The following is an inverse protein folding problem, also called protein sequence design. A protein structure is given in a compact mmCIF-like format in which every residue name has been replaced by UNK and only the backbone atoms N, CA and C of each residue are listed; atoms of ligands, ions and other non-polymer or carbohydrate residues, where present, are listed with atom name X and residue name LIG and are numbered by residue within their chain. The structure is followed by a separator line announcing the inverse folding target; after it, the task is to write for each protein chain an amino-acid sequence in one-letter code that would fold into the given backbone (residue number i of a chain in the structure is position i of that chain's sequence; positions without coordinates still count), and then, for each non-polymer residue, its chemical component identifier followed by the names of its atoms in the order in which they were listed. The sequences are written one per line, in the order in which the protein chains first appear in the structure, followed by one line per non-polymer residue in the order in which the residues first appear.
data_IF_062479828719
#
_entry.id   IF_062479828719
#
_cell.length_a   1.000
_cell.length_b   1.000
_cell.length_c   1.000
_cell.angle_alpha   90.00
_cell.angle_beta   90.00
_cell.angle_gamma   90.00
#
_symmetry.space_group_name_H-M   'P 1'
#
loop_
_entity.id
_entity.type
_entity.pdbx_description
1 polymer ?
#
# COMPACT_ATOMS: atom_id res chain seq x y z
N UNK A 1 -14.81 -11.44 11.92
CA UNK A 1 -15.49 -10.23 11.91
C UNK A 1 -13.93 -9.31 11.43
N UNK A 2 -14.29 -8.45 10.92
CA UNK A 2 -13.00 -7.10 10.25
C UNK A 2 -12.70 -6.29 11.04
N UNK A 3 -11.72 -5.46 11.10
CA UNK A 3 -11.66 -4.13 11.76
C UNK A 3 -12.09 -3.12 11.09
N UNK A 4 -12.63 -1.66 11.55
CA UNK A 4 -12.83 -0.71 10.66
C UNK A 4 -11.75 -0.44 9.09
N UNK A 5 -12.51 -0.40 7.94
CA UNK A 5 -11.64 0.40 6.99
C UNK A 5 -12.35 2.03 6.85
N UNK A 6 -11.77 2.77 6.80
CA UNK A 6 -12.30 4.26 6.98
C UNK A 6 -11.74 4.67 5.80
N UNK A 7 -13.29 5.36 4.83
CA UNK A 7 -12.27 6.25 3.67
C UNK A 7 -12.16 7.73 3.81
N UNK A 8 -10.59 7.99 2.97
CA UNK A 8 -10.10 9.20 3.57
C UNK A 8 -10.02 10.05 2.57
N UNK A 9 -10.37 11.27 2.36
CA UNK A 9 -9.98 12.25 1.02
C UNK A 9 -9.10 13.41 1.74
N UNK A 10 -8.52 14.25 1.15
CA UNK A 10 -7.32 14.85 1.10
C UNK A 10 -6.46 14.95 0.06
N UNK A 11 -4.96 14.74 0.72
CA UNK A 11 -3.90 14.58 -0.47
C UNK A 11 -2.75 13.90 0.91
N UNK A 12 -3.06 12.24 0.10
CA UNK A 12 -1.77 11.43 0.29
C UNK A 12 -0.77 11.36 -0.52
N UNK A 13 0.43 10.85 0.02
CA UNK A 13 1.48 10.80 -0.85
C UNK A 13 2.68 9.58 -0.21
N UNK A 14 3.51 8.58 -0.96
CA UNK A 14 4.18 7.66 -0.63
C UNK A 14 5.51 8.10 -1.56
N UNK A 15 6.55 8.59 -0.30
CA UNK A 15 7.99 9.13 -0.97
C UNK A 15 9.19 7.85 -0.86
N UNK A 16 10.14 8.57 -1.40
CA UNK A 16 11.39 7.42 -1.62
C UNK A 16 12.06 8.31 -1.87
N UNK A 17 13.15 8.93 -0.83
CA UNK A 17 14.67 10.04 -1.35
C UNK A 17 13.69 10.94 -2.08
N UNK A 18 12.82 11.73 -1.85
CA UNK A 18 11.91 12.81 -2.89
C UNK A 18 11.08 12.08 -4.14
N UNK A 19 11.04 11.32 -4.42
CA UNK A 19 10.67 10.46 -5.72
C UNK A 19 9.14 9.95 -5.08
N UNK A 20 8.13 10.67 -5.22
CA UNK A 20 7.18 10.38 -5.20
C UNK A 20 6.70 9.04 -5.80
N UNK A 21 6.12 7.47 -5.37
CA UNK A 21 5.90 6.46 -6.02
C UNK A 21 4.52 5.91 -5.79
N UNK A 22 3.84 6.83 -4.89
CA UNK A 22 2.10 7.25 -5.18
C UNK A 22 1.58 8.55 -4.66
N UNK A 23 0.37 8.57 -4.71
CA UNK A 23 -0.07 10.10 -4.42
C UNK A 23 -1.72 10.14 -5.02
N UNK A 24 -2.46 9.99 -3.99
CA UNK A 24 -3.97 10.01 -4.18
C UNK A 24 -4.56 11.09 -3.14
N UNK A 25 -6.40 11.58 -3.85
CA UNK A 25 -6.82 12.45 -3.28
C UNK A 25 -7.57 11.54 -2.00
N UNK A 26 -7.92 10.26 -2.40
CA UNK A 26 -8.74 9.95 -1.67
C UNK A 26 -8.06 7.99 -1.50
N UNK A 27 -8.32 8.00 -0.16
CA UNK A 27 -8.11 6.62 0.04
C UNK A 27 -8.86 5.72 1.17
N UNK A 28 -7.99 4.46 1.86
CA UNK A 28 -8.65 3.61 2.73
C UNK A 28 -7.63 3.65 3.75
N UNK A 29 -8.10 3.93 5.07
CA UNK A 29 -7.57 3.80 6.53
C UNK A 29 -7.57 2.82 7.25
N UNK A 30 -6.85 2.00 7.57
CA UNK A 30 -6.86 0.64 8.36
C UNK A 30 -5.99 0.34 9.76
N UNK A 31 -5.86 0.43 10.72
CA UNK A 31 -4.80 0.20 11.50
C UNK A 31 -3.69 0.85 11.27
N UNK A 32 -4.23 2.10 11.40
CA UNK A 32 -3.05 3.35 11.15
C UNK A 32 -2.27 3.19 9.46
N UNK A 33 -2.51 2.55 8.64
CA UNK A 33 -2.00 2.16 7.88
C UNK A 33 -3.12 2.87 6.46
N UNK A 34 -2.32 3.80 5.40
CA UNK A 34 -2.62 4.86 4.33
C UNK A 34 -2.65 3.22 3.10
N UNK A 35 -3.98 3.22 2.45
CA UNK A 35 -4.08 2.14 1.94
C UNK A 35 -4.29 3.27 0.33
N UNK A 36 -3.70 2.87 -0.71
CA UNK A 36 -3.62 4.08 -1.80
C UNK A 36 -4.40 3.30 -2.88
N UNK A 37 -5.16 3.30 -3.76
CA UNK A 37 -5.78 3.52 -4.79
C UNK A 37 -4.98 3.02 -5.90
N UNK A 38 -5.60 1.56 -6.47
CA UNK A 38 -4.37 0.78 -7.72
C UNK A 38 -3.80 1.82 -8.61
N UNK A 39 -4.32 2.59 -8.87
CA UNK A 39 -4.68 4.13 -9.70
C UNK A 39 -3.74 5.35 -9.54
N UNK A 40 -3.32 5.10 -8.48
CA UNK A 40 -2.85 5.93 -7.55
C UNK A 40 -1.31 5.86 -7.81
N UNK A 41 -0.68 4.56 -7.77
CA UNK A 41 0.16 4.12 -7.82
C UNK A 41 1.16 3.80 -8.80
N UNK A 42 2.27 4.73 -8.85
CA UNK A 42 3.45 4.47 -10.31
C UNK A 42 3.91 3.13 -10.44
N UNK A 43 3.21 2.03 -11.47
CA UNK A 43 3.43 1.02 -11.71
C UNK A 43 5.18 1.01 -11.90
N UNK A 44 5.49 2.30 -12.39
CA UNK A 44 7.02 1.90 -13.35
C UNK A 44 8.12 1.38 -12.08
N UNK A 45 7.78 1.90 -10.57
CA UNK A 45 8.72 1.55 -9.58
C UNK A 45 8.12 0.54 -9.26
N UNK A 46 7.58 -0.24 -9.18
CA UNK A 46 7.06 -1.65 -8.49
C UNK A 46 7.37 -2.81 -9.14
N UNK A 47 8.09 -3.72 -8.36
CA UNK A 47 8.10 -5.27 -8.94
C UNK A 47 7.50 -6.31 -8.15
N UNK A 48 6.67 -7.41 -8.49
CA UNK A 48 6.19 -7.93 -8.04
C UNK A 48 7.18 -8.92 -7.48
N UNK A 49 6.54 -9.62 -6.48
CA UNK A 49 7.65 -10.88 -5.54
C UNK A 49 6.49 -12.21 -5.42
N UNK A 50 7.29 -13.12 -4.74
CA UNK A 50 6.64 -14.42 -4.31
C UNK A 50 6.65 -14.30 -2.64
N UNK A 51 6.60 -13.00 -2.39
CA UNK A 51 6.80 -13.16 -0.69
C UNK A 51 4.88 -13.23 -0.76
N UNK A 52 4.37 -13.96 0.38
CA UNK A 52 3.17 -13.56 1.30
C UNK A 52 3.13 -13.37 2.53
N UNK A 53 2.22 -13.02 3.04
CA UNK A 53 1.63 -13.81 4.72
C UNK A 53 0.68 -13.45 5.04
N UNK A 54 0.09 -13.79 5.58
CA UNK A 54 -1.13 -14.51 5.85
C UNK A 54 -1.77 -13.32 7.33
N UNK A 55 -3.05 -13.06 6.89
CA UNK A 55 -3.87 -11.93 8.31
C UNK A 55 -4.64 -12.61 8.35
N UNK A 56 -5.70 -12.86 9.18
CA UNK A 56 -6.65 -13.80 10.00
C UNK A 56 -7.81 -12.99 9.47
N UNK A 57 -7.72 -11.83 8.73
CA UNK A 57 -9.28 -10.98 8.65
C UNK A 57 -9.11 -10.06 7.57
N UNK A 58 -7.93 -10.48 7.12
CA UNK A 58 -7.25 -9.29 6.05
C UNK A 58 -7.52 -10.65 4.50
N UNK A 59 -7.07 -11.83 4.72
CA UNK A 59 -6.39 -12.57 3.48
C UNK A 59 -5.03 -12.93 3.72
N UNK A 60 -4.63 -13.06 2.05
CA UNK A 60 -2.98 -13.45 1.85
C UNK A 60 -2.70 -12.04 1.48
N UNK A 61 -1.64 -11.31 2.04
CA UNK A 61 -1.02 -10.36 1.82
C UNK A 61 -0.09 -10.61 0.88
N UNK A 62 0.00 -9.51 -0.84
CA UNK A 62 1.36 -9.91 -1.66
C UNK A 62 2.26 -8.73 -1.74
N UNK A 63 3.39 -8.92 -2.00
CA UNK A 63 4.24 -7.89 -1.81
C UNK A 63 4.90 -6.64 -3.42
N UNK A 64 5.25 -5.85 -3.20
CA UNK A 64 5.97 -5.29 -4.18
C UNK A 64 7.58 -4.88 -3.48
N UNK A 65 8.17 -4.92 -4.02
CA UNK A 65 9.61 -4.51 -4.12
C UNK A 65 9.84 -3.47 -4.95
N UNK A 66 10.30 -2.00 -4.53
CA UNK A 66 10.13 -0.85 -4.90
C UNK A 66 11.57 -0.27 -5.27
N UNK A 67 11.97 -0.09 -7.10
CA UNK A 67 13.43 0.37 -7.03
C UNK A 67 12.88 1.80 -7.67
N UNK A 68 13.92 2.86 -6.97
CA UNK A 68 13.62 4.17 -7.11
C UNK A 68 15.81 4.39 -7.68
N UNK A 69 16.11 5.23 -8.26
CA UNK A 69 17.51 5.64 -8.65
C UNK A 69 18.27 4.35 -7.94
N UNK A 70 17.95 3.22 -8.63
CA UNK A 70 19.01 2.21 -8.59
C UNK A 70 18.95 1.48 -7.47
N UNK A 71 18.20 2.29 -6.61
CA UNK A 71 18.31 1.32 -5.15
C UNK A 71 16.94 0.55 -5.14
N UNK A 72 17.15 -0.37 -4.73
CA UNK A 72 16.06 -1.20 -4.44
C UNK A 72 15.61 -1.47 -2.88
N UNK A 73 14.04 -1.48 -2.55
CA UNK A 73 13.69 -1.36 -0.98
C UNK A 73 12.76 -2.68 -1.42
N UNK A 74 13.59 -3.74 -0.95
CA UNK A 74 12.68 -4.77 -1.03
C UNK A 74 11.48 -5.25 0.04
N UNK A 75 10.54 -5.67 -0.61
CA UNK A 75 9.05 -6.19 0.41
C UNK A 75 8.92 -4.50 0.56
N UNK A 76 8.61 -3.65 -0.15
CA UNK A 76 8.65 -2.14 0.85
C UNK A 76 7.09 -1.69 0.91
N UNK A 77 6.24 -2.40 0.05
CA UNK A 77 4.82 -2.58 -0.05
C UNK A 77 4.12 -3.39 -0.37
N UNK A 78 2.88 -3.74 0.18
CA UNK A 78 1.77 -4.91 0.30
C UNK A 78 0.50 -4.08 -0.43
N UNK A 79 0.10 -5.46 -0.60
CA UNK A 79 -1.88 -5.30 -1.09
C UNK A 79 -2.37 -6.77 -0.95
N UNK A 80 -3.18 -6.53 -1.04
CA UNK A 80 -4.67 -7.83 -1.06
C UNK A 80 -5.35 -7.67 -2.02
N UNK A 81 -5.28 -9.16 -3.14
CA UNK A 81 -5.22 -9.09 -4.35
C UNK A 81 -7.10 -10.13 -4.10
N UNK A 82 -7.02 -11.16 -2.97
CA UNK A 82 -8.18 -11.30 -2.64
C UNK A 82 -8.67 -11.69 -1.11
N UNK A 83 -9.15 -10.00 -1.05
CA UNK A 83 -8.91 -10.06 0.59
C UNK A 83 -10.76 -10.74 0.98
N UNK A 84 -10.25 -10.94 2.29
CA UNK A 84 -11.72 -12.01 2.94
C UNK A 84 -12.73 -10.68 2.99
N UNK A 85 -13.82 -11.34 3.51
CA UNK A 85 -15.04 -10.40 3.35
C UNK A 85 -15.04 -9.03 4.24
N UNK A 86 -14.41 -8.95 5.55
CA UNK A 86 -14.41 -7.74 6.53
C UNK A 86 -13.07 -6.81 6.02
N UNK A 87 -12.28 -7.03 4.56
CA UNK A 87 -11.49 -5.85 3.79
C UNK A 87 -11.12 -5.85 2.46
N UNK A 88 -12.65 -6.04 2.23
CA UNK A 88 -12.92 -6.05 0.76
C UNK A 88 -12.54 -4.67 -0.21
N UNK A 89 -13.16 -3.62 0.52
CA UNK A 89 -12.45 -2.18 0.62
C UNK A 89 -10.56 -2.13 -0.05
N UNK A 90 -10.22 -2.64 0.63
CA UNK A 90 -8.63 -2.88 0.51
C UNK A 90 -8.42 -3.83 -0.89
N UNK A 91 -8.89 -4.13 -1.63
CA UNK A 91 -8.66 -5.03 -2.83
C UNK A 91 -7.50 -4.12 -3.26
N UNK A 92 -6.82 -4.98 -4.05
CA UNK A 92 -5.70 -4.12 -4.79
C UNK A 92 -4.70 -2.86 -4.44
N UNK A 93 -5.75 -2.13 -3.43
CA UNK A 93 -4.95 -0.81 -2.77
C UNK A 93 -3.55 -0.85 -1.85
N UNK A 94 -2.91 -0.34 -2.02
CA UNK A 94 -1.13 -0.96 -1.65
C UNK A 94 -0.70 0.48 -0.44
N UNK A 95 -0.57 -0.37 0.36
CA UNK A 95 0.41 0.29 1.67
C UNK A 95 1.61 0.35 1.67
N UNK A 96 2.68 0.92 2.37
CA UNK A 96 3.76 0.81 2.87
C UNK A 96 4.11 0.61 3.59
N UNK A 97 5.38 0.32 4.09
CA UNK A 97 6.58 0.32 5.48
C UNK A 97 6.47 1.98 5.60
N UNK A 98 6.39 2.14 6.70
CA UNK A 98 6.59 3.41 6.78
C UNK A 98 8.43 3.07 7.57
N UNK A 99 9.05 2.78 7.80
CA UNK A 99 10.48 2.44 7.93
C UNK A 99 11.52 2.51 6.29
N UNK A 100 10.72 2.60 5.60
CA UNK A 100 11.41 2.27 4.23
C UNK A 100 10.65 3.22 3.26
N UNK A 101 9.37 4.07 3.51
CA UNK A 101 8.74 4.60 2.77
C UNK A 101 8.23 5.74 3.32
N UNK A 102 8.47 6.93 3.23
CA UNK A 102 7.93 8.66 3.67
C UNK A 102 6.03 8.81 3.51
N UNK A 103 5.52 8.35 4.40
CA UNK A 103 3.72 8.76 4.22
C UNK A 103 3.36 9.81 4.72
N UNK A 104 2.93 11.10 3.90
CA UNK A 104 2.15 12.11 4.17
C UNK A 104 0.94 12.25 4.12
N UNK A 105 0.37 12.75 4.97
CA UNK A 105 -1.62 12.72 4.65
C UNK A 105 -1.41 14.23 4.93
N UNK A 106 -2.39 14.68 4.17
CA UNK A 106 -2.72 16.47 4.78
C UNK A 106 -4.02 16.57 4.16
#
# INVERSE_FOLDING_TARGET
MGKPVVPRTGHATARINGTVVAEATAWRETEGNVYFPPESVKKEYFRGTEQSTYCPWKGDASYYSIDVDGAKYENAAWYYKEPLEGAVDLRDHVAFYKNKVEITVE
#
